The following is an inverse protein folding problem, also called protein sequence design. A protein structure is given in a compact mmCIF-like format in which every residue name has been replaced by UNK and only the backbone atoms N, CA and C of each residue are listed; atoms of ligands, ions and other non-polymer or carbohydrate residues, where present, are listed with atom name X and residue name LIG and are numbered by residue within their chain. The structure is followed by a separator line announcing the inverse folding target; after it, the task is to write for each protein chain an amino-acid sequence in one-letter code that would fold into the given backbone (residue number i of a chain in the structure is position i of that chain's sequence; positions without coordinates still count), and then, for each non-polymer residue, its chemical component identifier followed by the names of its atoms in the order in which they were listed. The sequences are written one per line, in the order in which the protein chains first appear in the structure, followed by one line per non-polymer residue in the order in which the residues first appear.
data_IF_997816354673
#
_entry.id   IF_997816354673
#
_cell.length_a   1.000
_cell.length_b   1.000
_cell.length_c   1.000
_cell.angle_alpha   90.00
_cell.angle_beta   90.00
_cell.angle_gamma   90.00
#
_symmetry.space_group_name_H-M   'P 1'
#
loop_
_entity.id
_entity.type
_entity.pdbx_description
1 polymer ?
#
# COMPACT_ATOMS: atom_id res chain seq x y z
N UNK A 1 1.20 26.99 -24.16
CA UNK A 1 1.74 28.15 -23.44
C UNK A 1 3.31 27.84 -23.76
N UNK A 2 4.03 29.40 -25.16
CA UNK A 2 5.15 28.83 -25.55
C UNK A 2 6.06 29.45 -24.82
N UNK A 3 6.14 29.93 -23.57
CA UNK A 3 7.04 29.38 -22.53
C UNK A 3 7.14 28.53 -21.35
N UNK A 4 6.52 27.61 -21.33
CA UNK A 4 6.83 26.66 -20.17
C UNK A 4 7.77 25.40 -20.67
N UNK A 5 8.62 25.59 -19.81
CA UNK A 5 9.80 24.77 -20.17
C UNK A 5 10.37 23.41 -19.10
N UNK A 6 9.54 23.68 -18.35
CA UNK A 6 9.67 22.88 -17.77
C UNK A 6 8.66 22.65 -16.47
N UNK A 7 7.98 21.19 -16.08
CA UNK A 7 7.38 21.28 -15.13
C UNK A 7 8.13 20.39 -14.28
N UNK A 8 7.75 20.43 -12.66
CA UNK A 8 8.26 19.86 -11.29
C UNK A 8 7.46 19.55 -10.69
N UNK A 9 7.32 18.08 -10.13
CA UNK A 9 5.96 17.37 -9.41
C UNK A 9 7.06 16.81 -8.30
N UNK A 10 5.88 17.38 -7.47
CA UNK A 10 6.32 16.44 -6.01
C UNK A 10 5.79 14.89 -5.60
N UNK A 11 5.06 14.73 -6.94
CA UNK A 11 4.66 13.40 -7.38
C UNK A 11 5.66 12.12 -7.51
N UNK A 12 5.20 11.12 -7.02
CA UNK A 12 6.20 9.83 -7.60
C UNK A 12 5.67 9.05 -8.96
N UNK A 13 3.68 9.24 -9.28
CA UNK A 13 3.68 9.05 -10.27
C UNK A 13 3.05 10.48 -11.49
N UNK A 14 3.25 10.56 -12.30
CA UNK A 14 2.96 11.45 -13.71
C UNK A 14 1.74 11.59 -14.20
N UNK A 15 0.57 10.65 -13.60
CA UNK A 15 -0.63 10.00 -14.44
C UNK A 15 -1.56 11.36 -14.27
N UNK A 16 -1.45 12.66 -14.11
CA UNK A 16 -1.89 13.64 -13.61
C UNK A 16 -1.37 14.69 -14.76
N UNK A 17 -0.24 14.02 -15.62
CA UNK A 17 0.59 14.97 -16.73
C UNK A 17 0.50 14.51 -17.90
N UNK A 18 -0.06 15.19 -18.85
CA UNK A 18 -0.10 14.59 -20.37
C UNK A 18 1.63 14.64 -20.44
N UNK A 19 2.31 13.98 -20.73
CA UNK A 19 3.65 13.03 -21.24
C UNK A 19 3.51 13.30 -22.49
N UNK A 20 3.06 12.83 -23.40
CA UNK A 20 2.92 13.02 -24.69
C UNK A 20 3.17 14.48 -25.35
N UNK A 21 1.69 15.17 -24.99
CA UNK A 21 2.09 16.65 -25.02
C UNK A 21 3.53 17.22 -24.42
N UNK A 22 3.48 16.74 -23.34
CA UNK A 22 4.77 17.44 -22.99
C UNK A 22 5.89 17.38 -23.62
N UNK A 23 6.22 15.84 -24.30
CA UNK A 23 7.30 15.60 -25.20
C UNK A 23 6.97 16.19 -26.49
N UNK A 24 6.25 16.52 -27.06
CA UNK A 24 5.53 17.10 -28.60
C UNK A 24 6.43 18.96 -28.68
N UNK A 25 6.25 19.32 -27.25
CA UNK A 25 6.58 20.53 -26.92
C UNK A 25 7.88 21.16 -26.39
N UNK A 26 8.39 19.75 -26.18
CA UNK A 26 9.84 20.06 -25.71
C UNK A 26 9.58 20.48 -24.18
N UNK A 27 8.67 19.90 -23.55
CA UNK A 27 8.31 20.40 -22.21
C UNK A 27 9.04 19.20 -21.11
N UNK A 28 10.53 19.32 -20.70
CA UNK A 28 11.04 18.58 -19.56
C UNK A 28 9.31 18.14 -18.17
N UNK A 29 9.80 17.13 -17.46
CA UNK A 29 8.89 16.74 -16.82
C UNK A 29 9.69 16.11 -15.62
N UNK A 30 9.98 16.89 -14.39
CA UNK A 30 10.93 15.99 -13.22
C UNK A 30 10.25 15.90 -11.73
N UNK A 31 9.70 14.53 -12.24
CA UNK A 31 9.23 13.79 -10.71
C UNK A 31 10.64 14.22 -9.45
N UNK A 32 9.85 13.89 -8.45
CA UNK A 32 10.22 13.53 -7.16
C UNK A 32 11.28 12.35 -7.20
N UNK A 33 11.05 11.48 -8.03
CA UNK A 33 12.10 10.50 -7.90
C UNK A 33 13.16 10.56 -8.51
N UNK A 34 13.43 11.82 -9.28
CA UNK A 34 14.85 11.92 -9.49
C UNK A 34 15.60 12.48 -8.00
N UNK A 35 15.45 12.31 -7.33
CA UNK A 35 16.35 13.07 -5.99
C UNK A 35 16.56 11.75 -5.61
N UNK A 36 18.25 12.02 -5.15
CA UNK A 36 18.67 10.74 -4.48
C UNK A 36 18.35 10.90 -3.50
N UNK A 37 17.51 11.43 -2.49
CA UNK A 37 17.00 11.29 -1.13
C UNK A 37 15.66 10.41 -1.55
N UNK A 38 14.88 10.40 -2.24
CA UNK A 38 13.52 10.24 -2.63
C UNK A 38 13.37 8.61 -1.96
N UNK A 39 14.48 7.74 -1.79
CA UNK A 39 14.37 6.25 -1.24
C UNK A 39 14.13 6.69 0.41
N UNK A 40 14.83 7.76 0.59
CA UNK A 40 14.76 7.93 2.41
C UNK A 40 13.01 8.33 3.48
N UNK A 41 12.23 8.71 1.63
CA UNK A 41 10.81 9.18 2.17
C UNK A 41 10.09 8.30 2.66
N UNK A 42 9.71 8.13 4.03
CA UNK A 42 9.38 6.39 4.36
C UNK A 42 7.57 7.29 4.73
N UNK A 43 7.12 8.54 4.79
CA UNK A 43 5.95 8.59 5.06
C UNK A 43 4.59 7.76 4.42
N UNK A 44 4.53 7.55 2.95
CA UNK A 44 3.69 7.26 2.61
C UNK A 44 3.35 5.57 3.31
N UNK A 45 4.92 5.27 3.36
CA UNK A 45 4.60 3.43 4.12
C UNK A 45 4.29 3.51 5.29
N UNK A 46 4.79 4.62 6.23
CA UNK A 46 3.90 4.83 7.32
C UNK A 46 2.69 5.24 7.53
N UNK A 47 1.98 5.79 6.61
CA UNK A 47 0.71 6.28 6.43
C UNK A 47 -0.60 4.56 5.90
N UNK A 48 0.26 3.97 4.80
CA UNK A 48 -0.12 2.75 4.90
C UNK A 48 -0.19 2.11 5.63
N UNK A 49 0.91 1.47 6.06
CA UNK A 49 1.05 0.79 7.58
C UNK A 49 0.05 0.92 8.79
N UNK A 50 0.19 2.29 8.91
CA UNK A 50 -1.25 2.81 9.74
C UNK A 50 -2.69 2.76 9.38
N UNK A 51 -2.89 2.84 8.26
CA UNK A 51 -4.34 2.65 8.05
C UNK A 51 -4.55 0.89 7.55
N UNK A 52 -3.58 0.10 7.87
CA UNK A 52 -3.56 -1.49 8.14
C UNK A 52 -3.84 -1.22 9.57
N UNK A 53 -3.37 -1.20 10.61
CA UNK A 53 -3.64 -0.84 11.85
C UNK A 53 -4.85 -0.36 12.60
N UNK A 54 -5.21 0.81 11.90
CA UNK A 54 -6.63 1.32 12.25
C UNK A 54 -7.66 0.25 11.68
N UNK A 55 -7.47 -0.08 10.96
CA UNK A 55 -8.55 -1.16 10.28
C UNK A 55 -8.43 -2.06 11.02
N UNK A 56 -7.60 -2.67 11.32
CA UNK A 56 -7.79 -3.93 12.67
C UNK A 56 -8.03 -4.11 13.84
N UNK A 57 -7.79 -2.83 14.48
CA UNK A 57 -8.26 -2.19 15.53
C UNK A 57 -9.73 -1.48 16.53
N UNK A 58 -10.16 -1.24 14.65
CA UNK A 58 -11.71 -0.82 14.38
C UNK A 58 -11.68 1.07 15.23
N UNK A 59 -10.52 1.74 15.07
CA UNK A 59 -10.59 2.62 15.69
C UNK A 59 -11.79 3.41 15.49
N UNK A 60 -11.90 3.69 13.90
CA UNK A 60 -13.12 4.73 13.40
C UNK A 60 -14.56 4.17 14.55
N UNK A 61 -14.53 3.39 14.44
CA UNK A 61 -16.14 2.99 15.48
C UNK A 61 -15.55 3.16 16.93
N UNK A 62 -14.13 3.09 17.48
CA UNK A 62 -14.47 3.45 18.82
C UNK A 62 -13.49 4.79 19.20
N UNK A 63 -13.85 5.74 18.20
CA UNK A 63 -13.98 7.02 17.82
C UNK A 63 -14.79 7.70 18.28
N UNK A 64 -15.94 7.04 17.12
CA UNK A 64 -17.60 7.15 16.98
C UNK A 64 -18.42 7.16 18.34
N UNK A 65 -17.96 6.19 19.13
CA UNK A 65 -18.64 5.36 20.28
C UNK A 65 -18.23 6.11 21.87
N UNK A 66 -16.87 6.50 21.74
CA UNK A 66 -16.62 7.35 22.83
C UNK A 66 -16.97 8.96 22.66
N UNK A 67 -17.11 9.32 21.54
CA UNK A 67 -17.63 10.28 21.40
C UNK A 67 -19.14 10.32 22.16
N UNK A 68 -19.88 9.88 21.50
CA UNK A 68 -21.48 9.41 21.90
C UNK A 68 -21.31 9.13 23.62
N UNK A 69 -20.52 9.17 24.46
CA UNK A 69 -20.41 8.54 25.87
C UNK A 69 -20.10 7.08 25.98
N UNK A 70 -19.89 6.65 25.01
CA UNK A 70 -19.81 5.02 25.70
C UNK A 70 -18.20 4.70 25.76
N UNK A 71 -18.33 4.07 26.77
CA UNK A 71 -16.81 3.15 27.09
C UNK A 71 -17.41 1.65 27.57
N UNK A 72 -16.82 1.49 28.58
CA UNK A 72 -16.91 -0.13 28.53
C UNK A 72 -18.12 -0.94 28.33
N UNK A 73 -19.08 -0.08 28.03
CA UNK A 73 -20.34 -1.45 27.89
C UNK A 73 -20.50 -1.51 26.24
N UNK A 74 -19.24 -1.16 25.56
CA UNK A 74 -19.05 -1.60 24.33
C UNK A 74 -18.14 -2.02 23.72
N UNK A 75 -17.35 -2.41 24.72
CA UNK A 75 -16.11 -3.38 24.38
C UNK A 75 -15.97 -4.16 23.78
N UNK A 76 -16.96 -5.18 23.81
CA UNK A 76 -16.79 -6.36 22.97
C UNK A 76 -17.12 -6.17 21.93
N UNK A 77 -17.38 -5.49 21.36
CA UNK A 77 -17.61 -4.68 20.10
C UNK A 77 -16.42 -4.28 19.12
N UNK A 78 -15.98 -3.70 20.14
CA UNK A 78 -15.27 -2.81 20.11
C UNK A 78 -13.77 -3.35 19.44
N UNK A 79 -13.15 -4.64 20.17
CA UNK A 79 -12.77 -6.12 19.90
C UNK A 79 -11.83 -5.59 18.76
N UNK A 80 -10.67 -5.72 18.77
CA UNK A 80 -9.74 -5.98 17.23
C UNK A 80 -8.79 -6.91 17.45
N UNK A 81 -8.18 -6.70 16.06
CA UNK A 81 -6.60 -8.00 16.05
C UNK A 81 -5.73 -7.66 16.17
N UNK A 82 -4.87 -8.35 17.17
CA UNK A 82 -3.31 -8.19 16.86
C UNK A 82 -2.99 -8.24 16.02
N UNK A 83 -1.69 -7.88 15.32
CA UNK A 83 -1.09 -7.88 14.05
C UNK A 83 -0.05 -9.04 14.62
N UNK A 84 0.35 -9.74 15.37
CA UNK A 84 1.46 -10.35 15.95
C UNK A 84 0.92 -11.91 15.43
N UNK A 85 1.64 -12.97 14.40
CA UNK A 85 1.01 -13.98 13.96
C UNK A 85 0.27 -13.85 12.70
N UNK A 86 0.06 -12.81 12.59
CA UNK A 86 -0.94 -12.78 11.15
C UNK A 86 -0.38 -12.20 9.58
N UNK A 87 -0.92 -13.20 8.75
CA UNK A 87 -0.20 -13.08 7.41
C UNK A 87 -0.85 -12.00 6.99
N UNK A 88 0.28 -10.75 6.46
CA UNK A 88 0.28 -10.23 6.32
C UNK A 88 0.73 -10.17 4.53
N UNK A 89 -0.07 -10.14 3.36
CA UNK A 89 0.19 -9.66 2.36
C UNK A 89 0.88 -8.33 1.83
N UNK A 90 2.05 -8.29 0.93
CA UNK A 90 2.68 -7.05 0.44
C UNK A 90 2.33 -7.68 -0.97
N UNK A 91 1.73 -6.72 -1.92
CA UNK A 91 2.14 -6.94 -3.29
C UNK A 91 2.30 -5.63 -3.93
N UNK A 92 3.73 -5.54 -4.54
CA UNK A 92 4.58 -4.84 -5.08
C UNK A 92 5.63 -4.45 -3.61
N UNK A 93 7.08 -5.13 -4.03
CA UNK A 93 8.20 -4.71 -3.23
C UNK A 93 8.75 -3.50 -3.70
N UNK A 94 8.47 -2.76 -4.15
CA UNK A 94 9.21 -1.34 -4.20
C UNK A 94 9.70 -0.76 -2.98
N UNK A 95 10.06 0.68 -2.64
CA UNK A 95 10.27 1.90 -1.98
C UNK A 95 9.45 1.05 -0.80
N UNK A 96 7.89 0.98 -0.99
CA UNK A 96 6.90 1.73 -0.03
C UNK A 96 6.70 0.14 0.68
N UNK A 97 6.46 -1.20 -0.24
CA UNK A 97 6.52 -2.80 0.06
C UNK A 97 7.51 -3.24 1.03
N UNK A 98 8.49 -2.69 0.74
CA UNK A 98 10.05 -2.91 1.54
C UNK A 98 10.02 -2.52 3.15
N UNK A 99 8.96 -1.24 2.76
CA UNK A 99 9.24 -0.54 4.28
C UNK A 99 7.95 -1.49 5.06
N UNK A 100 7.34 -1.80 4.24
CA UNK A 100 5.78 -2.41 4.63
C UNK A 100 6.42 -4.15 5.42
N UNK A 101 7.43 -4.33 4.85
CA UNK A 101 7.95 -5.95 5.28
C UNK A 101 8.66 -5.62 6.33
N UNK A 102 9.31 -4.29 6.81
CA UNK A 102 10.03 -4.21 7.65
C UNK A 102 9.02 -3.79 8.88
N UNK A 103 7.87 -2.82 9.15
CA UNK A 103 7.30 -2.78 10.06
C UNK A 103 6.49 -3.93 10.29
N UNK A 104 5.91 -5.12 9.45
CA UNK A 104 5.41 -5.93 9.20
C UNK A 104 6.17 -7.02 10.72
N UNK A 105 7.20 -7.25 10.31
CA UNK A 105 8.22 -7.89 10.84
C UNK A 105 8.38 -7.33 12.46
N UNK A 106 8.67 -6.19 12.50
CA UNK A 106 8.53 -5.55 13.77
C UNK A 106 7.74 -5.97 14.98
N UNK A 107 6.46 -5.95 14.38
CA UNK A 107 5.03 -6.35 14.53
C UNK A 107 5.13 -7.87 15.09
N UNK A 108 6.03 -8.78 14.51
CA UNK A 108 6.10 -10.41 14.67
C UNK A 108 5.00 -10.94 13.93
N UNK A 109 4.82 -10.11 12.71
CA UNK A 109 3.79 -10.69 11.67
C UNK A 109 4.36 -12.03 10.68
N UNK A 110 3.71 -12.02 9.69
CA UNK A 110 3.88 -13.40 8.71
C UNK A 110 3.77 -12.46 7.49
N UNK A 111 4.73 -11.74 7.25
CA UNK A 111 4.84 -11.28 5.73
C UNK A 111 5.05 -12.56 4.67
N UNK A 112 3.62 -12.24 3.73
CA UNK A 112 4.14 -12.98 1.98
C UNK A 112 4.14 -12.15 1.18
N UNK A 113 5.21 -11.80 0.53
CA UNK A 113 5.54 -10.44 -0.85
C UNK A 113 5.22 -11.03 -1.80
N UNK A 114 4.39 -10.52 -2.68
CA UNK A 114 4.63 -10.80 -4.11
C UNK A 114 4.58 -9.84 -4.86
N UNK A 115 5.94 -9.94 -6.11
CA UNK A 115 5.74 -9.09 -7.34
C UNK A 115 7.12 -9.93 -8.28
N UNK A 116 6.17 -10.01 -9.19
CA UNK A 116 6.96 -10.47 -10.44
C UNK A 116 7.80 -9.98 -11.36
N UNK A 117 8.37 -9.16 -10.41
CA UNK A 117 9.15 -8.02 -11.82
C UNK A 117 10.56 -7.51 -10.72
N UNK A 118 9.85 -8.19 -9.42
CA UNK A 118 11.54 -7.96 -8.68
C UNK A 118 12.77 -8.63 -8.63
N UNK A 119 13.92 -7.94 -8.86
CA UNK A 119 14.98 -8.69 -8.91
C UNK A 119 15.79 -9.22 -7.35
N UNK A 120 15.31 -8.73 -6.11
CA UNK A 120 15.46 -8.94 -5.09
C UNK A 120 15.25 -10.28 -4.99
N UNK A 121 16.26 -10.96 -4.06
CA UNK A 121 16.23 -12.32 -3.22
C UNK A 121 15.67 -12.13 -1.61
N UNK A 122 14.58 -12.59 -1.62
CA UNK A 122 14.41 -12.68 -0.16
C UNK A 122 12.93 -14.02 0.10
N UNK A 123 13.69 -14.44 1.46
CA UNK A 123 12.66 -15.17 1.89
C UNK A 123 10.89 -15.24 1.63
N UNK A 124 10.84 -13.89 2.09
CA UNK A 124 9.45 -13.89 2.06
C UNK A 124 9.05 -13.26 0.68
N UNK A 125 9.70 -13.26 -0.62
CA UNK A 125 9.04 -13.54 -1.61
C UNK A 125 8.42 -14.65 -2.26
N UNK A 126 6.87 -14.52 -2.55
CA UNK A 126 6.01 -15.83 -2.96
C UNK A 126 6.07 -15.35 -4.76
N UNK A 127 5.92 -16.95 -5.15
CA UNK A 127 5.17 -16.90 -6.56
C UNK A 127 3.85 -16.79 -7.49
N UNK A 128 3.19 -17.54 -6.28
CA UNK A 128 1.97 -17.49 -6.63
C UNK A 128 0.80 -16.46 -5.59
N UNK A 129 0.44 -15.47 -6.49
CA UNK A 129 -0.43 -14.63 -5.86
C UNK A 129 -1.48 -14.99 -5.70
N UNK A 130 -2.23 -16.32 -6.10
CA UNK A 130 -3.92 -17.02 -5.50
C UNK A 130 -3.25 -17.37 -4.05
N UNK A 131 -2.07 -18.06 -3.69
CA UNK A 131 -2.01 -18.38 -2.27
C UNK A 131 -1.75 -17.27 -1.56
N UNK A 132 -1.33 -16.09 -1.84
CA UNK A 132 -0.92 -15.03 -1.56
C UNK A 132 -1.80 -14.58 -0.33
N UNK A 133 -3.03 -13.86 -1.77
CA UNK A 133 -3.78 -13.06 -0.68
C UNK A 133 -5.33 -13.90 -0.20
N UNK A 134 -5.22 -15.31 -0.74
CA UNK A 134 -6.14 -16.55 -0.42
C UNK A 134 -5.95 -17.00 1.27
N UNK A 135 -4.26 -16.62 1.68
CA UNK A 135 -4.22 -16.97 3.20
C UNK A 135 -3.84 -16.04 4.17
N UNK A 136 -4.07 -14.25 3.51
CA UNK A 136 -3.52 -13.64 4.02
C UNK A 136 -4.75 -12.85 5.02
N UNK A 137 -4.32 -12.10 6.01
CA UNK A 137 -5.22 -11.75 7.21
C UNK A 137 -5.69 -10.01 6.70
N UNK A 138 -4.37 -9.57 6.38
CA UNK A 138 -4.03 -8.40 5.59
C UNK A 138 -3.78 -8.06 4.23
N UNK A 139 -3.84 -6.98 3.49
CA UNK A 139 -3.47 -7.16 2.23
C UNK A 139 -3.11 -5.40 2.03
N UNK A 140 -2.13 -5.46 1.21
CA UNK A 140 -1.43 -4.09 1.48
C UNK A 140 -1.17 -3.80 -0.48
N UNK A 141 -1.29 -3.17 -1.03
CA UNK A 141 -1.47 -3.01 -2.44
C UNK A 141 -0.40 -2.20 -2.76
N UNK A 142 0.61 -2.09 -3.29
CA UNK A 142 2.34 -1.14 -3.36
C UNK A 142 2.99 -0.92 -4.59
N UNK A 143 1.90 -1.79 -5.61
CA UNK A 143 1.82 -1.42 -6.60
C UNK A 143 1.63 0.46 -7.60
N UNK A 144 2.63 0.31 -8.67
CA UNK A 144 2.28 1.61 -9.42
C UNK A 144 1.62 1.73 -10.21
N UNK A 145 0.87 2.11 -10.51
CA UNK A 145 -0.09 2.32 -11.35
C UNK A 145 0.60 2.48 -12.86
N UNK A 146 0.17 1.36 -13.74
CA UNK A 146 0.45 1.45 -15.17
C UNK A 146 -1.08 0.56 -16.21
N UNK A 147 -1.17 0.96 -17.61
CA UNK A 147 -2.01 0.69 -18.26
C UNK A 147 -2.07 -1.01 -18.22
N UNK A 148 -0.86 -1.53 -17.41
CA UNK A 148 -0.66 -2.79 -17.89
C UNK A 148 -1.56 -3.91 -16.19
N UNK A 149 -1.53 -2.95 -14.94
CA UNK A 149 -1.99 -3.16 -13.93
C UNK A 149 -3.45 -2.30 -13.89
N UNK A 150 -3.74 -1.96 -15.01
CA UNK A 150 -5.48 -1.40 -14.69
C UNK A 150 -6.07 -2.29 -14.25
N UNK A 151 -7.11 -2.03 -13.35
CA UNK A 151 -8.21 -2.86 -12.35
C UNK A 151 -7.69 -3.90 -12.17
N UNK A 152 -6.29 -4.32 -11.48
CA UNK A 152 -5.97 -5.02 -10.71
C UNK A 152 -6.36 -5.85 -9.76
N UNK A 153 -6.85 -5.03 -8.68
CA UNK A 153 -8.14 -5.53 -7.61
C UNK A 153 -9.41 -5.61 -8.41
N UNK A 154 -9.44 -6.71 -9.17
CA UNK A 154 -10.65 -6.71 -9.48
C UNK A 154 -11.68 -7.70 -8.67
N UNK A 155 -13.23 -7.80 -9.45
CA UNK A 155 -13.84 -9.38 -8.72
C UNK A 155 -13.58 -10.37 -8.31
N UNK A 156 -12.09 -10.89 -9.49
CA UNK A 156 -11.61 -11.90 -9.34
C UNK A 156 -10.73 -12.26 -8.29
N UNK A 157 -10.08 -11.20 -8.11
CA UNK A 157 -8.99 -11.23 -7.37
C UNK A 157 -9.77 -10.87 -5.76
N UNK A 158 -10.70 -9.74 -5.61
CA UNK A 158 -11.45 -10.13 -4.51
C UNK A 158 -12.45 -11.53 -3.66
N UNK A 159 -12.72 -12.02 -5.32
CA UNK A 159 -13.29 -13.57 -4.74
C UNK A 159 -11.92 -14.95 -4.22
N UNK A 160 -10.91 -14.55 -4.16
CA UNK A 160 -10.11 -15.30 -3.82
C UNK A 160 -9.44 -15.02 -2.18
N UNK A 161 -10.11 -13.63 -1.75
CA UNK A 161 -9.34 -13.19 -0.51
C UNK A 161 -10.29 -13.79 0.42
N UNK A 162 -10.32 -15.09 1.05
CA UNK A 162 -10.81 -16.00 2.17
C UNK A 162 -11.07 -15.45 3.20
N UNK A 163 -10.05 -14.87 3.84
CA UNK A 163 -10.21 -14.63 5.21
C UNK A 163 -9.74 -12.49 5.69
N UNK A 164 -9.72 -12.25 4.37
CA UNK A 164 -9.12 -10.76 4.54
C UNK A 164 -10.56 -9.78 5.13
N UNK A 165 -10.22 -9.49 6.28
CA UNK A 165 -10.74 -8.34 6.91
C UNK A 165 -10.49 -6.78 6.03
N UNK A 166 -9.31 -6.72 5.77
CA UNK A 166 -9.55 -5.40 5.13
C UNK A 166 -8.07 -5.76 4.24
N UNK A 167 -8.20 -4.57 2.78
CA UNK A 167 -7.43 -3.82 2.25
C UNK A 167 -7.39 -2.84 2.05
N UNK A 168 -5.76 -2.64 2.14
CA UNK A 168 -5.42 -0.94 1.73
C UNK A 168 -4.43 -0.67 0.71
N UNK A 169 -5.14 0.34 0.00
CA UNK A 169 -4.11 0.86 -1.33
C UNK A 169 -3.89 1.97 -1.23
#
# INVERSE_FOLDING_TARGET
EPWLKTIITPSTGTTHIDLNYCKKRNIKVIPITVLDDFKKITASSEYTFMMGLLSQRKIFESIRLTKQGYWRDVEKDLRGFELSDKKVAIIGFGRIGKNLLKYSLAFNAKPLVYDPYTSNKSKYLKKDLSNVISTADLVFICISFSKKNKDFVNKNFISKMKNVPALIN
#
